data_IF_907714610724
#
_entry.id   IF_907714610724
#
_cell.length_a   1.000
_cell.length_b   1.000
_cell.length_c   1.000
_cell.angle_alpha   90.00
_cell.angle_beta   90.00
_cell.angle_gamma   90.00
#
_symmetry.space_group_name_H-M   'P 1'
#
loop_
_entity.id
_entity.type
_entity.pdbx_description
1 polymer ?
#
# COMPACT_ATOMS: atom_id res chain seq x y z
N UNK A 1 -13.68 15.66 -27.08
CA UNK A 1 -12.71 15.30 -25.99
C UNK A 1 -14.07 15.49 -24.84
N UNK A 2 -14.15 13.62 -24.22
CA UNK A 2 -15.12 13.43 -23.24
C UNK A 2 -14.12 14.31 -21.98
N UNK A 3 -14.73 15.05 -21.50
CA UNK A 3 -14.50 15.30 -19.89
C UNK A 3 -14.26 13.81 -19.03
N UNK A 4 -13.00 13.72 -18.85
CA UNK A 4 -12.99 12.56 -18.49
C UNK A 4 -13.08 12.89 -16.44
N UNK A 5 -14.11 11.99 -16.47
CA UNK A 5 -15.23 12.07 -14.93
C UNK A 5 -13.96 11.91 -13.92
N UNK A 6 -13.55 12.73 -13.71
CA UNK A 6 -12.49 12.86 -12.38
C UNK A 6 -13.26 12.68 -10.98
N UNK A 7 -14.42 12.02 -10.70
CA UNK A 7 -15.39 11.81 -9.79
C UNK A 7 -14.59 10.79 -8.71
N UNK A 8 -13.88 9.42 -9.52
CA UNK A 8 -13.38 8.69 -8.48
C UNK A 8 -12.06 8.26 -9.22
N UNK A 9 -11.43 7.74 -8.57
CA UNK A 9 -9.75 7.83 -8.65
C UNK A 9 -9.10 7.05 -7.74
N UNK A 10 -7.77 6.46 -8.05
CA UNK A 10 -6.89 5.77 -7.05
C UNK A 10 -5.73 6.48 -7.51
N UNK A 11 -5.19 6.59 -6.18
CA UNK A 11 -3.45 7.37 -6.05
C UNK A 11 -2.92 6.64 -5.32
N UNK A 12 -1.51 6.05 -5.72
CA UNK A 12 -0.32 5.51 -5.32
C UNK A 12 0.68 6.12 -4.96
N UNK A 13 1.75 5.79 -4.42
CA UNK A 13 3.12 6.31 -3.87
C UNK A 13 3.83 5.38 -4.20
N UNK A 14 4.91 5.68 -5.16
CA UNK A 14 5.89 5.05 -5.87
C UNK A 14 7.87 4.99 -5.94
N UNK A 15 8.30 5.56 -4.80
CA UNK A 15 9.58 6.21 -4.81
C UNK A 15 10.91 4.80 -4.46
N UNK A 16 11.19 4.33 -5.61
CA UNK A 16 12.23 3.35 -5.77
C UNK A 16 13.18 3.47 -4.89
N UNK A 17 13.61 2.28 -4.45
CA UNK A 17 15.26 2.32 -3.52
C UNK A 17 15.86 1.88 -4.46
N UNK A 18 17.27 1.41 -3.66
CA UNK A 18 18.76 0.47 -4.64
C UNK A 18 18.27 -1.10 -5.13
N UNK A 19 17.36 -1.32 -4.79
CA UNK A 19 17.08 -2.63 -4.56
C UNK A 19 15.27 -2.97 -5.49
N UNK A 20 14.45 -2.28 -5.14
CA UNK A 20 12.72 -2.66 -5.09
C UNK A 20 12.64 -1.39 -5.94
N UNK A 21 11.95 -1.93 -7.37
CA UNK A 21 11.63 -1.19 -8.00
C UNK A 21 10.34 -0.74 -8.17
N UNK A 22 9.23 0.02 -7.08
CA UNK A 22 8.12 0.70 -6.60
C UNK A 22 7.41 1.04 -8.01
N UNK A 23 8.29 1.87 -8.72
CA UNK A 23 7.31 2.39 -9.79
C UNK A 23 6.84 1.31 -10.97
N UNK A 24 7.48 0.32 -11.15
CA UNK A 24 7.33 -0.69 -12.16
C UNK A 24 5.95 -1.40 -11.38
N UNK A 25 5.95 -2.00 -9.81
CA UNK A 25 4.91 -2.73 -9.02
C UNK A 25 4.13 -1.83 -9.57
N UNK A 26 3.88 -0.28 -9.88
CA UNK A 26 2.74 0.79 -9.59
C UNK A 26 2.36 0.96 -11.14
N UNK A 27 3.07 0.36 -12.48
CA UNK A 27 2.69 0.29 -13.47
C UNK A 27 1.94 -1.02 -13.62
N UNK A 28 2.04 -2.39 -12.85
CA UNK A 28 1.41 -3.99 -12.79
C UNK A 28 0.62 -3.29 -11.86
N UNK A 29 0.44 -2.70 -10.93
CA UNK A 29 -0.70 -2.74 -10.40
C UNK A 29 -1.70 -1.85 -10.85
N UNK A 30 -1.42 -0.56 -11.94
CA UNK A 30 -2.22 0.16 -12.53
C UNK A 30 -3.12 -0.62 -13.55
N UNK A 31 -2.14 -1.23 -14.10
CA UNK A 31 -3.34 -2.38 -15.07
C UNK A 31 -4.25 -3.45 -14.91
N UNK A 32 -3.70 -3.84 -13.74
CA UNK A 32 -4.19 -4.76 -12.51
C UNK A 32 -6.09 -4.15 -12.53
N UNK A 33 -5.52 -2.70 -11.87
CA UNK A 33 -6.75 -1.64 -11.48
C UNK A 33 -7.68 -1.85 -12.97
N UNK A 34 -6.71 -1.38 -13.91
CA UNK A 34 -7.85 -1.03 -15.19
C UNK A 34 -8.34 -2.44 -15.35
N UNK A 35 -7.77 -3.43 -15.26
CA UNK A 35 -8.19 -4.71 -15.76
C UNK A 35 -9.79 -5.40 -14.53
N UNK A 36 -9.36 -5.30 -13.36
CA UNK A 36 -10.41 -5.68 -12.48
C UNK A 36 -11.10 -5.09 -12.05
N UNK A 37 -11.12 -3.69 -11.62
CA UNK A 37 -11.73 -2.60 -11.40
C UNK A 37 -12.35 -1.70 -12.46
N UNK A 38 -11.85 -1.51 -13.56
CA UNK A 38 -12.64 -0.80 -14.78
C UNK A 38 -12.10 0.44 -14.07
N UNK A 39 -11.16 1.18 -13.60
CA UNK A 39 -10.88 2.14 -13.30
C UNK A 39 -9.54 2.92 -14.01
N UNK A 40 -9.51 3.90 -14.57
CA UNK A 40 -8.68 4.60 -15.30
C UNK A 40 -7.88 5.88 -15.12
N UNK A 41 -8.61 6.51 -13.98
CA UNK A 41 -8.08 7.53 -13.30
C UNK A 41 -7.07 7.24 -12.45
N UNK A 42 -5.81 6.76 -12.27
CA UNK A 42 -4.58 6.16 -11.81
C UNK A 42 -3.90 7.66 -11.50
N UNK A 43 -3.41 7.99 -10.11
CA UNK A 43 -2.42 8.59 -10.17
C UNK A 43 -0.55 7.85 -9.73
N UNK A 44 -0.25 8.72 -10.00
CA UNK A 44 1.05 7.68 -9.50
C UNK A 44 1.94 8.71 -8.93
N UNK A 45 2.40 9.15 -7.56
CA UNK A 45 3.46 9.82 -7.22
C UNK A 45 4.84 9.43 -6.60
N UNK A 46 5.98 10.08 -7.56
CA UNK A 46 6.96 9.78 -7.85
C UNK A 46 8.06 10.60 -7.33
N UNK A 47 9.18 10.27 -7.98
CA UNK A 47 10.32 11.32 -7.99
C UNK A 47 10.76 10.96 -9.26
N UNK A 48 11.93 12.42 -9.59
CA UNK A 48 12.58 12.09 -10.79
C UNK A 48 13.68 11.49 -11.19
N UNK A 49 13.86 10.57 -10.34
CA UNK A 49 15.08 9.48 -10.47
C UNK A 49 14.24 8.36 -10.43
N UNK A 50 13.09 8.05 -10.04
CA UNK A 50 12.53 7.01 -10.36
C UNK A 50 11.61 6.56 -11.41
N UNK A 51 11.50 8.12 -11.97
CA UNK A 51 10.41 7.78 -13.22
C UNK A 51 11.94 7.50 -14.44
N UNK A 52 12.70 8.66 -14.47
CA UNK A 52 13.54 8.32 -15.21
C UNK A 52 14.11 6.77 -15.17
N UNK A 53 14.14 6.01 -14.25
CA UNK A 53 14.46 4.73 -13.87
C UNK A 53 13.68 4.12 -15.15
N UNK A 54 12.17 4.38 -14.56
CA UNK A 54 10.82 3.65 -15.72
C UNK A 54 10.82 3.65 -16.61
N UNK A 55 10.94 5.23 -17.17
CA UNK A 55 11.46 5.67 -18.70
C UNK A 55 12.00 4.63 -19.28
N UNK A 56 13.20 4.57 -19.16
CA UNK A 56 14.55 3.61 -19.41
C UNK A 56 14.08 2.38 -19.41
N UNK A 57 13.47 1.49 -18.18
CA UNK A 57 13.55 0.26 -18.11
C UNK A 57 11.97 -0.57 -18.88
N UNK A 58 10.84 0.35 -18.52
CA UNK A 58 9.51 0.14 -19.41
C UNK A 58 9.07 0.40 -20.60
N UNK A 59 9.67 1.84 -21.05
CA UNK A 59 9.11 2.84 -22.07
C UNK A 59 7.94 3.35 -21.56
N UNK A 60 8.06 4.71 -22.27
CA UNK A 60 6.92 6.12 -21.96
C UNK A 60 5.80 5.25 -22.56
N UNK A 61 5.51 4.58 -23.40
CA UNK A 61 4.45 4.01 -23.59
C UNK A 61 3.48 2.81 -22.94
N UNK A 62 4.50 2.16 -22.60
CA UNK A 62 3.89 1.29 -21.31
C UNK A 62 3.36 1.94 -19.73
N UNK A 63 3.89 3.10 -19.80
CA UNK A 63 3.65 4.13 -18.35
C UNK A 63 2.08 5.09 -18.97
N UNK A 64 2.32 5.32 -19.74
CA UNK A 64 1.09 6.74 -20.08
C UNK A 64 -0.28 5.24 -20.40
N UNK A 65 -0.06 3.90 -20.93
CA UNK A 65 -1.03 2.79 -21.05
C UNK A 65 -1.88 2.57 -19.96
N UNK A 66 -0.52 2.50 -18.73
CA UNK A 66 -1.32 2.23 -17.17
C UNK A 66 -1.36 3.20 -16.13
N UNK A 67 -1.15 4.30 -16.79
CA UNK A 67 -1.42 5.30 -15.33
C UNK A 67 -1.52 6.83 -16.29
N UNK A 68 -2.48 7.11 -15.98
CA UNK A 68 -2.94 8.54 -16.49
C UNK A 68 -2.79 9.95 -15.59
N UNK A 69 -2.10 9.99 -14.64
CA UNK A 69 -1.28 11.22 -13.86
C UNK A 69 -0.46 10.83 -13.35
N UNK A 70 1.07 11.83 -13.52
CA UNK A 70 2.00 11.41 -12.82
C UNK A 70 2.37 12.35 -11.87
N UNK A 71 2.41 12.42 -10.83
CA UNK A 71 2.49 13.97 -9.94
C UNK A 71 4.26 13.55 -9.82
N UNK A 72 5.44 13.91 -9.76
CA UNK A 72 6.84 14.73 -9.38
C UNK A 72 7.07 15.29 -8.30
N UNK A 73 7.31 14.62 -7.34
CA UNK A 73 7.51 15.21 -6.01
C UNK A 73 9.19 15.00 -6.30
N UNK A 74 9.81 15.94 -5.31
CA UNK A 74 11.00 15.47 -4.47
C UNK A 74 10.98 14.52 -3.33
N UNK A 75 12.26 13.68 -3.56
CA UNK A 75 12.46 12.85 -2.32
C UNK A 75 12.41 13.34 -1.17
N UNK A 76 11.50 13.30 0.02
CA UNK A 76 11.98 13.71 1.05
C UNK A 76 13.44 13.23 1.74
N UNK A 77 14.22 14.14 1.64
CA UNK A 77 15.77 13.70 2.21
C UNK A 77 16.00 14.24 3.61
N UNK A 78 14.76 14.63 4.76
CA UNK A 78 15.24 14.86 5.90
C UNK A 78 15.06 13.38 6.99
N UNK A 79 14.54 12.63 6.36
CA UNK A 79 14.53 11.02 7.15
C UNK A 79 15.32 9.63 6.61
N UNK A 80 16.50 10.37 6.15
CA UNK A 80 17.70 9.24 5.60
C UNK A 80 17.97 8.06 6.42
N UNK A 81 18.04 8.64 7.78
CA UNK A 81 18.49 7.36 8.72
C UNK A 81 17.24 7.04 9.69
N UNK A 82 16.46 7.67 9.84
CA UNK A 82 14.90 7.34 10.57
C UNK A 82 13.46 6.44 9.58
N UNK A 83 14.10 6.32 8.33
CA UNK A 83 13.29 5.28 7.41
C UNK A 83 14.13 4.27 6.65
N UNK A 84 15.33 3.70 7.40
CA UNK A 84 15.73 2.10 7.56
C UNK A 84 15.07 1.22 7.88
N UNK A 85 14.43 0.59 7.19
CA UNK A 85 13.68 -1.00 7.14
C UNK A 85 14.44 -2.07 6.97
N UNK A 86 14.39 -3.13 7.67
CA UNK A 86 14.63 -3.97 7.55
C UNK A 86 13.35 -5.19 6.38
N UNK A 87 14.21 -5.38 5.43
CA UNK A 87 13.71 -6.16 4.29
C UNK A 87 14.18 -7.63 4.15
N UNK A 88 13.12 -8.37 4.10
CA UNK A 88 13.25 -9.84 4.61
C UNK A 88 13.03 -10.56 2.94
N UNK A 89 13.78 -11.24 2.67
CA UNK A 89 13.38 -12.14 1.35
C UNK A 89 13.36 -13.29 2.23
N UNK A 90 13.92 -14.06 2.85
CA UNK A 90 13.48 -15.41 3.59
C UNK A 90 13.97 -15.17 5.51
N UNK A 91 13.58 -16.08 6.03
CA UNK A 91 14.00 -16.07 7.49
C UNK A 91 15.58 -16.12 7.98
N UNK A 92 16.17 -16.16 6.71
CA UNK A 92 17.52 -16.22 6.44
C UNK A 92 18.48 -14.80 6.09
N UNK A 93 17.23 -14.28 4.93
CA UNK A 93 18.27 -13.17 4.42
C UNK A 93 17.55 -11.82 4.58
N UNK A 94 18.17 -11.32 5.15
CA UNK A 94 17.52 -9.73 5.46
C UNK A 94 18.59 -8.29 5.66
N UNK A 95 18.41 -7.64 4.91
CA UNK A 95 18.57 -6.06 4.00
C UNK A 95 18.22 -4.88 4.45
N UNK A 96 18.69 -4.36 5.38
CA UNK A 96 18.96 -2.88 5.66
C UNK A 96 18.31 -1.63 4.22
N UNK A 97 17.15 -1.27 3.93
CA UNK A 97 17.08 -0.54 3.02
C UNK A 97 16.47 1.31 3.03
N UNK A 98 16.49 1.65 2.57
CA UNK A 98 15.62 3.01 2.94
C UNK A 98 14.23 2.87 2.24
N UNK A 99 13.43 3.80 2.94
CA UNK A 99 11.80 3.61 2.66
C UNK A 99 11.51 4.76 2.49
N UNK A 100 11.15 5.63 1.16
CA UNK A 100 11.05 6.80 0.34
C UNK A 100 9.33 7.00 0.78
N UNK A 101 8.33 6.13 0.39
CA UNK A 101 7.12 6.11 0.28
C UNK A 101 6.16 6.48 1.83
N UNK A 102 6.87 7.48 2.30
CA UNK A 102 6.37 7.94 3.37
C UNK A 102 5.33 9.11 3.50
N UNK A 103 5.05 9.97 2.61
CA UNK A 103 4.33 10.95 1.97
C UNK A 103 2.72 10.59 2.03
N UNK A 104 2.28 9.36 2.33
CA UNK A 104 1.34 9.29 2.25
C UNK A 104 0.32 10.09 2.29
N UNK A 105 0.62 11.10 3.75
CA UNK A 105 -0.67 11.91 4.24
C UNK A 105 -0.58 13.01 3.33
N UNK A 106 -0.21 13.26 2.37
CA UNK A 106 -0.05 14.29 1.55
C UNK A 106 -1.13 13.84 -0.03
N UNK A 107 -1.90 12.40 0.15
CA UNK A 107 -2.82 11.51 -0.89
C UNK A 107 -3.93 12.79 -0.82
N UNK A 108 -4.50 13.00 0.12
CA UNK A 108 -5.97 14.37 -0.20
C UNK A 108 -5.27 15.70 -0.90
N UNK A 109 -4.28 16.29 -0.85
CA UNK A 109 -4.16 17.37 -1.45
C UNK A 109 -3.63 16.53 -2.82
N UNK A 110 -3.01 15.98 -3.35
CA UNK A 110 -2.44 15.37 -4.39
C UNK A 110 -3.17 14.92 -5.47
N UNK A 111 -4.61 14.39 -4.79
CA UNK A 111 -5.52 13.04 -5.29
C UNK A 111 -6.04 14.64 -6.13
N UNK A 112 -6.38 14.05 -7.74
CA UNK A 112 -7.35 15.03 -8.50
C UNK A 112 -8.59 14.69 -8.57
N UNK A 113 -9.18 13.44 -7.49
CA UNK A 113 -10.31 13.30 -7.29
C UNK A 113 -11.35 13.08 -6.47
N UNK A 114 -12.59 13.46 -6.36
CA UNK A 114 -13.70 13.52 -5.55
C UNK A 114 -13.61 12.39 -4.29
N UNK A 115 -14.14 11.13 -4.93
CA UNK A 115 -13.95 9.68 -4.02
C UNK A 115 -12.31 9.24 -4.63
N UNK A 116 -11.51 9.05 -3.51
CA UNK A 116 -9.91 8.26 -3.66
C UNK A 116 -10.10 7.41 -2.76
N UNK A 117 -9.16 6.34 -3.47
CA UNK A 117 -8.79 5.09 -2.98
C UNK A 117 -7.17 5.19 -2.94
N UNK A 118 -6.58 5.47 -1.92
CA UNK A 118 -5.34 5.56 -1.29
C UNK A 118 -5.07 4.19 -1.20
N UNK A 119 -4.04 3.62 -2.20
CA UNK A 119 -3.14 1.99 -2.63
C UNK A 119 -1.72 2.17 -1.96
N UNK A 120 -1.28 1.03 -1.44
CA UNK A 120 0.25 0.44 -1.28
C UNK A 120 -0.09 -0.55 -2.44
N UNK A 121 1.38 0.29 -3.61
CA UNK A 121 2.04 -0.19 -5.11
C UNK A 121 1.97 -1.76 -4.84
N UNK A 122 1.95 -2.36 -3.47
CA UNK A 122 2.37 -3.63 -3.59
C UNK A 122 1.03 -4.62 -2.54
N UNK A 123 -0.06 -4.17 -2.82
CA UNK A 123 -1.59 -4.52 -2.57
C UNK A 123 -1.85 -4.74 -3.90
N UNK A 124 -1.82 -6.03 -4.26
CA UNK A 124 -2.18 -6.15 -5.99
C UNK A 124 -3.74 -6.49 -6.15
N UNK A 125 -4.26 -6.01 -6.93
CA UNK A 125 -5.76 -5.84 -7.13
C UNK A 125 -5.70 -7.26 -8.19
N UNK A 126 -6.29 -8.32 -7.33
CA UNK A 126 -6.54 -9.62 -8.23
C UNK A 126 -8.09 -10.30 -8.46
N UNK A 127 -8.96 -8.82 -7.84
CA UNK A 127 -10.60 -8.86 -7.81
C UNK A 127 -11.35 -7.78 -8.07
N UNK A 128 -12.41 -7.62 -7.97
CA UNK A 128 -13.21 -6.75 -8.43
C UNK A 128 -13.56 -5.68 -6.98
N UNK A 129 -13.00 -6.54 -6.12
CA UNK A 129 -14.02 -6.49 -4.78
C UNK A 129 -13.27 -5.09 -3.87
N UNK A 130 -12.61 -4.18 -4.35
CA UNK A 130 -12.69 -2.72 -4.18
C UNK A 130 -13.43 -1.54 -4.58
N UNK A 131 -14.26 -1.99 -5.76
CA UNK A 131 -15.59 -1.30 -6.09
C UNK A 131 -16.29 -1.23 -5.38
N UNK A 132 -16.62 -1.98 -4.16
CA UNK A 132 -17.59 -1.96 -2.79
C UNK A 132 -17.06 -0.41 -2.33
N UNK A 133 -16.21 0.04 -2.28
CA UNK A 133 -15.94 1.03 -1.38
C UNK A 133 -16.51 2.59 -2.00
N UNK A 134 -17.06 2.05 -3.25
CA UNK A 134 -17.61 3.47 -4.25
C UNK A 134 -19.24 3.85 -3.97
N UNK A 135 -19.36 4.73 -3.58
CA UNK A 135 -20.58 5.52 -3.35
C UNK A 135 -21.04 5.45 -2.01
N UNK A 136 -20.20 4.87 -1.14
CA UNK A 136 -20.49 4.70 0.59
C UNK A 136 -20.82 5.96 0.64
N UNK A 137 -21.70 5.89 2.16
CA UNK A 137 -21.94 7.32 2.80
C UNK A 137 -21.09 7.68 3.95
N UNK A 138 -19.84 6.78 4.18
CA UNK A 138 -18.85 7.23 4.92
C UNK A 138 -17.73 8.11 3.86
N UNK A 139 -16.98 8.95 4.85
CA UNK A 139 -16.43 10.11 4.22
C UNK A 139 -14.92 9.27 4.29
N UNK A 140 -14.42 8.50 4.98
CA UNK A 140 -13.06 7.80 5.34
C UNK A 140 -13.63 6.23 6.17
N UNK A 141 -12.57 5.08 5.33
CA UNK A 141 -13.03 4.48 5.50
C UNK A 141 -11.64 3.19 5.41
N UNK A 142 -11.19 2.54 6.35
CA UNK A 142 -9.31 1.65 6.32
C UNK A 142 -9.68 0.73 7.02
N UNK A 143 -8.78 -0.44 7.12
CA UNK A 143 -8.79 -1.39 7.45
C UNK A 143 -8.34 -1.67 8.76
N UNK A 144 -8.61 -1.63 10.35
CA UNK A 144 -8.41 -2.23 11.40
C UNK A 144 -8.01 -3.34 11.41
N UNK A 145 -8.71 -4.18 10.49
CA UNK A 145 -8.44 -5.85 10.48
C UNK A 145 -7.71 -6.11 9.63
N UNK A 146 -6.89 -7.55 9.48
CA UNK A 146 -6.46 -8.22 8.53
C UNK A 146 -6.37 -9.74 8.63
N UNK A 147 -6.08 -10.27 7.31
CA UNK A 147 -6.25 -11.97 7.58
C UNK A 147 -5.07 -12.04 7.32
N UNK A 148 -3.82 -13.20 7.91
CA UNK A 148 -2.91 -14.05 7.33
C UNK A 148 -3.46 -15.04 6.33
N UNK A 149 -3.14 -15.10 4.98
CA UNK A 149 -3.67 -16.04 4.06
C UNK A 149 -3.11 -17.40 4.45
N UNK A 150 -2.20 -17.78 5.46
CA UNK A 150 -2.06 -19.04 5.98
C UNK A 150 -3.11 -18.97 7.40
N UNK A 151 -3.85 -18.17 7.87
CA UNK A 151 -4.71 -18.32 8.85
C UNK A 151 -4.08 -18.59 10.47
N UNK A 152 -3.11 -19.83 10.42
CA UNK A 152 -3.01 -20.00 11.71
C UNK A 152 -1.56 -18.77 12.26
N UNK A 153 -0.65 -18.25 11.54
CA UNK A 153 0.29 -17.11 11.27
C UNK A 153 -0.85 -15.58 12.27
N UNK A 154 -0.18 -15.36 13.48
CA UNK A 154 -0.95 -14.15 14.00
C UNK A 154 0.64 -13.21 14.63
N UNK A 155 0.71 -11.95 14.03
CA UNK A 155 1.39 -11.08 15.10
C UNK A 155 0.82 -9.95 15.65
N UNK A 156 0.17 -10.56 16.91
CA UNK A 156 -0.04 -9.39 17.30
C UNK A 156 0.04 -7.85 17.19
N UNK A 157 1.67 -7.26 17.30
CA UNK A 157 2.13 -6.52 17.05
C UNK A 157 1.57 -5.48 16.11
N UNK A 158 1.02 -6.41 15.15
CA UNK A 158 -0.33 -5.54 13.93
C UNK A 158 -1.71 -5.11 14.15
N UNK A 159 -1.84 -5.60 15.09
CA UNK A 159 -3.20 -5.22 15.97
C UNK A 159 -2.96 -3.48 16.84
N UNK A 160 -2.38 -3.19 17.18
CA UNK A 160 -2.54 -2.57 18.31
C UNK A 160 -0.70 -1.63 18.32
N UNK A 161 -0.99 -0.47 18.27
CA UNK A 161 0.28 0.71 18.48
C UNK A 161 1.31 0.05 19.33
N UNK A 162 0.77 -0.88 20.48
CA UNK A 162 1.65 -1.18 21.60
C UNK A 162 0.49 -2.46 22.57
N UNK A 163 1.19 -3.36 23.41
CA UNK A 163 0.26 -4.20 23.99
C UNK A 163 -1.12 -3.66 24.60
N UNK A 164 -1.04 -2.59 25.13
CA UNK A 164 -2.33 -1.67 25.97
C UNK A 164 -2.83 0.01 24.87
N UNK A 165 -1.94 -0.69 23.47
CA UNK A 165 -2.72 0.69 22.95
C UNK A 165 -3.90 1.11 22.68
N UNK A 166 -3.97 1.62 21.32
CA UNK A 166 -4.93 1.93 20.21
C UNK A 166 -5.32 1.10 19.75
N UNK A 167 -6.20 0.70 19.04
CA UNK A 167 -5.90 -0.33 17.35
C UNK A 167 -4.78 0.75 16.36
N UNK A 168 -4.58 -0.60 15.87
CA UNK A 168 -3.73 0.24 14.52
C UNK A 168 -4.48 -0.27 13.36
N UNK A 169 -4.66 0.97 12.92
CA UNK A 169 -5.23 0.92 11.59
C UNK A 169 -3.84 0.63 10.12
N UNK A 170 -4.35 -0.13 9.16
CA UNK A 170 -3.77 -0.52 7.94
C UNK A 170 -3.53 1.02 6.98
N UNK A 171 -2.96 1.41 6.98
CA UNK A 171 -3.20 2.24 5.94
C UNK A 171 -2.34 2.01 4.36
N UNK A 172 -2.57 0.62 4.13
CA UNK A 172 -2.34 -0.08 3.19
C UNK A 172 -4.05 0.24 1.95
N UNK A 173 -4.79 0.51 2.11
CA UNK A 173 -5.86 0.73 1.43
C UNK A 173 -6.73 1.92 2.55
N UNK A 174 -6.89 2.95 1.77
CA UNK A 174 -7.48 3.95 2.22
C UNK A 174 -8.93 4.70 1.42
N UNK A 175 -9.79 4.57 1.67
CA UNK A 175 -11.22 5.20 0.75
C UNK A 175 -10.84 6.42 1.55
N UNK A 176 -11.30 7.61 0.75
CA UNK A 176 -11.46 8.82 1.18
C UNK A 176 -12.28 10.04 -0.02
N UNK A 177 -13.47 10.51 0.57
CA UNK A 177 -13.72 11.33 -0.07
C UNK A 177 -13.67 12.95 0.42
N UNK A 178 -13.26 13.82 -0.26
CA UNK A 178 -12.90 15.68 -0.20
C UNK A 178 -14.43 15.97 0.21
N UNK A 179 -13.77 15.84 1.95
CA UNK A 179 -15.08 16.75 2.81
C UNK A 179 -13.71 17.99 3.37
N UNK A 180 -14.61 18.43 4.36
CA UNK A 180 -13.70 19.11 5.28
C UNK A 180 -13.24 18.58 6.76
N UNK A 181 -13.93 17.10 6.52
CA UNK A 181 -13.38 16.32 7.92
C UNK A 181 -12.09 15.31 7.23
N UNK A 182 -12.37 14.99 5.64
CA UNK A 182 -10.96 14.00 5.48
C UNK A 182 -10.01 14.92 5.06
N UNK A 183 -10.51 16.51 4.99
CA UNK A 183 -8.65 17.19 4.64
C UNK A 183 -8.28 17.89 6.60
N UNK A 184 -9.28 17.64 7.46
CA UNK A 184 -8.49 17.96 8.57
C UNK A 184 -8.24 16.62 8.91
N UNK A 185 -8.93 15.35 9.04
CA UNK A 185 -8.04 14.10 9.13
C UNK A 185 -6.93 13.95 8.40
N UNK A 186 -6.41 14.38 7.31
CA UNK A 186 -5.30 14.14 6.48
C UNK A 186 -4.18 15.50 7.19
N UNK A 187 -4.30 15.87 7.93
CA UNK A 187 -3.53 16.94 8.12
C UNK A 187 -3.19 17.01 9.43
N UNK A 188 -4.03 16.32 10.16
CA UNK A 188 -3.79 15.46 11.46
C UNK A 188 -3.17 14.30 11.38
N UNK A 189 -2.65 13.27 10.51
CA UNK A 189 -2.00 12.85 9.80
C UNK A 189 -0.24 13.19 9.62
N UNK A 190 -0.35 14.43 9.02
CA UNK A 190 0.78 14.93 8.53
C UNK A 190 1.25 15.58 9.65
N UNK A 191 0.71 16.48 10.65
CA UNK A 191 0.84 16.95 12.13
C UNK A 191 1.48 15.90 13.67
N UNK A 192 0.67 14.01 13.49
CA UNK A 192 1.51 13.14 13.59
C UNK A 192 2.80 13.08 13.15
N UNK A 193 2.87 12.83 11.75
CA UNK A 193 3.96 12.60 10.67
C UNK A 193 5.09 13.43 11.14
N UNK A 194 4.80 14.61 11.36
CA UNK A 194 6.14 15.89 11.79
C UNK A 194 6.54 15.70 13.18
N UNK A 195 5.65 15.27 13.66
CA UNK A 195 6.13 15.12 16.03
C UNK A 195 5.97 13.98 16.01
N UNK A 196 6.84 13.04 15.12
CA UNK A 196 7.39 11.56 15.68
C UNK A 196 7.24 11.02 16.86
N UNK A 197 8.60 12.09 17.78
CA UNK A 197 8.86 11.89 18.73
C UNK A 197 8.02 12.12 20.07
N UNK A 198 7.07 13.03 19.89
CA UNK A 198 6.14 13.64 20.99
C UNK A 198 5.08 12.28 20.85
N UNK A 199 4.86 11.76 19.62
CA UNK A 199 3.53 10.95 19.34
C UNK A 199 3.95 9.42 19.65
N UNK A 200 4.87 9.42 19.47
CA UNK A 200 5.93 8.15 20.01
C UNK A 200 6.18 7.87 21.88
N UNK A 201 6.09 8.99 22.49
CA UNK A 201 6.26 9.13 23.72
C UNK A 201 4.77 8.97 24.30
N UNK A 202 3.57 9.91 23.52
CA UNK A 202 2.22 9.95 24.52
C UNK A 202 1.24 8.57 24.01
N UNK A 203 1.67 7.96 22.55
CA UNK A 203 1.14 6.42 22.38
C UNK A 203 1.55 5.38 22.76
N UNK A 204 2.88 5.44 23.13
CA UNK A 204 4.47 4.50 23.40
C UNK A 204 4.37 3.07 22.37
N UNK A 205 4.56 3.72 21.14
CA UNK A 205 4.07 3.04 20.17
C UNK A 205 5.81 1.68 19.91
N UNK A 206 5.68 0.75 19.85
CA UNK A 206 6.60 -0.20 19.51
C UNK A 206 7.64 0.04 18.26
N UNK A 207 9.13 0.35 18.81
CA UNK A 207 10.26 0.24 17.67
C UNK A 207 10.30 1.52 17.29
N UNK A 208 11.72 2.02 16.81
CA UNK A 208 11.99 3.04 16.47
C UNK A 208 11.83 3.87 14.99
N UNK A 209 11.41 2.76 14.18
CA UNK A 209 10.99 3.47 12.91
C UNK A 209 9.53 3.81 12.97
N UNK A 210 9.78 5.11 12.03
CA UNK A 210 7.87 5.53 11.66
C UNK A 210 7.02 4.68 10.83
N UNK A 211 5.77 4.40 10.80
CA UNK A 211 4.96 4.02 9.86
C UNK A 211 4.19 5.13 9.69
N UNK A 212 3.56 4.62 8.32
CA UNK A 212 2.47 5.21 7.82
C UNK A 212 1.07 5.03 8.76
N UNK A 213 1.22 3.65 9.37
CA UNK A 213 -0.15 3.11 10.34
C UNK A 213 -0.43 3.28 11.32
N UNK A 214 0.88 4.07 12.00
CA UNK A 214 0.91 4.60 13.07
C UNK A 214 0.33 6.08 12.94
N UNK A 215 0.75 7.14 12.05
CA UNK A 215 0.06 8.15 12.18
C UNK A 215 -1.78 8.07 11.47
N UNK A 216 -1.50 7.50 10.86
CA UNK A 216 -3.16 7.30 10.32
C UNK A 216 -3.96 6.91 11.83
N UNK A 217 -3.64 5.40 12.48
CA UNK A 217 -4.34 5.30 13.45
C UNK A 217 -4.19 6.49 14.79
N UNK A 218 -3.35 7.19 14.88
CA UNK A 218 -3.13 7.92 15.99
C UNK A 218 -4.05 9.14 15.77
N UNK A 219 -4.17 9.33 13.95
CA UNK A 219 -5.26 10.54 13.27
C UNK A 219 -6.13 10.20 13.29
N UNK A 220 -6.70 8.93 13.47
CA UNK A 220 -8.11 8.22 13.51
C UNK A 220 -8.82 8.61 14.76
N UNK A 221 -7.64 8.23 16.12
CA UNK A 221 -8.28 8.49 17.19
C UNK A 221 -8.47 9.34 17.75
N UNK A 222 -7.69 10.67 17.32
CA UNK A 222 -7.93 12.09 17.47
C UNK A 222 -9.11 12.38 16.78
N UNK A 223 -9.32 12.36 15.39
CA UNK A 223 -10.61 12.73 15.03
C UNK A 223 -11.99 12.31 14.86
N UNK A 224 -11.68 10.91 16.20
CA UNK A 224 -12.98 10.59 16.36
C UNK A 224 -13.20 10.72 17.81
N UNK A 225 -12.54 11.82 18.73
CA UNK A 225 -12.59 12.54 19.66
C UNK A 225 -11.84 10.98 21.07
N UNK A 226 -10.70 10.57 20.26
CA UNK A 226 -10.08 9.47 21.44
C UNK A 226 -11.02 8.07 21.55
N UNK A 227 -11.86 7.87 20.83
CA UNK A 227 -12.74 6.55 20.74
C UNK A 227 -11.50 5.41 19.86
N UNK A 228 -11.57 4.01 20.53
CA UNK A 228 -11.30 3.14 19.55
C UNK A 228 -12.13 3.04 18.27
N UNK A 229 -11.27 2.44 17.46
CA UNK A 229 -12.35 2.41 15.93
C UNK A 229 -12.95 2.93 15.55
N UNK A 230 -12.78 4.35 16.26
CA UNK A 230 -13.86 5.54 15.32
C UNK A 230 -14.06 5.87 13.63
N UNK A 231 -13.18 5.01 13.44
CA UNK A 231 -13.22 5.01 11.50
C UNK A 231 -13.56 4.28 11.01
N UNK A 232 -14.96 3.96 9.81
CA UNK A 232 -15.64 2.70 9.52
C UNK A 232 -14.43 1.83 8.16
N UNK A 233 -14.62 0.21 9.09
CA UNK A 233 -13.67 -0.68 8.28
C UNK A 233 -14.84 -0.10 7.06
N UNK A 234 -13.43 -0.74 6.12
CA UNK A 234 -13.77 -1.03 4.54
C UNK A 234 -14.37 -2.44 4.35
N UNK A 235 -15.37 -1.97 3.65
CA UNK A 235 -16.14 -3.45 3.31
C UNK A 235 -15.58 -4.51 2.84
N UNK A 236 -14.11 -4.59 2.56
CA UNK A 236 -13.25 -5.61 2.18
C UNK A 236 -12.31 -6.10 3.05
N UNK A 237 -11.85 -7.30 3.27
CA UNK A 237 -10.80 -8.18 4.02
C UNK A 237 -9.49 -8.03 3.84
N UNK A 238 -8.72 -7.26 4.44
CA UNK A 238 -7.00 -7.14 4.14
C UNK A 238 -6.74 -8.40 4.37
N UNK A 239 -6.17 -8.42 3.09
CA UNK A 239 -5.14 -10.32 3.26
C UNK A 239 -4.27 -10.27 2.94
N UNK A 240 -3.26 -10.71 3.75
CA UNK A 240 -1.69 -10.27 3.37
C UNK A 240 -1.11 -11.24 3.67
N UNK A 241 0.46 -11.49 2.85
CA UNK A 241 1.61 -12.60 2.89
C UNK A 241 2.26 -11.58 4.16
N UNK A 242 3.00 -13.08 5.03
CA UNK A 242 4.29 -12.51 5.93
C UNK A 242 4.99 -12.74 4.77
N UNK A 243 6.64 -11.97 5.45
CA UNK A 243 7.85 -10.97 5.07
C UNK A 243 8.93 -11.82 4.01
N UNK A 244 8.64 -13.41 4.88
CA UNK A 244 9.51 -14.46 4.36
C UNK A 244 8.46 -15.20 3.37
N UNK A 245 7.28 -14.66 3.47
CA UNK A 245 6.40 -15.38 2.33
C UNK A 245 7.41 -15.44 0.79
N UNK A 246 7.05 -16.24 0.12
CA UNK A 246 8.17 -16.28 -1.47
C UNK A 246 6.29 -15.86 -2.52
N UNK A 247 6.63 -16.07 -3.73
CA UNK A 247 6.03 -15.55 -4.83
C UNK A 247 6.71 -16.64 -6.06
N UNK A 248 6.30 -17.81 -6.65
CA UNK A 248 7.17 -18.52 -7.07
C UNK A 248 6.40 -18.20 -8.77
N UNK A 249 5.32 -17.43 -9.13
CA UNK A 249 5.21 -17.52 -10.30
C UNK A 249 3.88 -16.94 -10.89
N UNK A 250 3.21 -15.65 -11.55
CA UNK A 250 2.12 -15.59 -11.78
C UNK A 250 2.16 -16.47 -13.06
N UNK A 251 0.65 -17.35 -12.79
CA UNK A 251 -0.03 -18.13 -13.95
C UNK A 251 -1.23 -17.11 -14.80
N UNK A 252 -1.45 -16.13 -14.45
CA UNK A 252 -2.21 -15.43 -14.95
C UNK A 252 -2.52 -13.82 -14.59
N UNK A 253 -3.23 -12.62 -15.01
CA UNK A 253 -3.75 -11.30 -14.06
C UNK A 253 -4.27 -11.76 -12.82
N UNK A 254 -4.77 -12.78 -12.21
CA UNK A 254 -5.65 -12.68 -11.25
C UNK A 254 -5.37 -14.41 -9.97
N UNK A 255 -4.07 -14.75 -10.80
CA UNK A 255 -3.66 -16.40 -9.63
C UNK A 255 -1.99 -15.78 -9.76
N UNK A 256 -1.93 -16.66 -8.77
CA UNK A 256 -0.19 -16.66 -7.97
C UNK A 256 -0.12 -18.04 -7.39
N UNK A 257 0.98 -18.75 -7.96
CA UNK A 257 1.58 -19.45 -7.10
C UNK A 257 2.79 -19.10 -5.88
N UNK A 258 2.36 -19.76 -4.73
CA UNK A 258 3.66 -18.76 -3.99
C UNK A 258 3.92 -19.69 -2.78
N UNK A 259 5.01 -19.96 -2.15
CA UNK A 259 5.51 -20.75 -0.68
C UNK A 259 5.23 -19.69 0.53
N UNK A 260 4.27 -20.14 1.24
CA UNK A 260 4.04 -19.37 2.91
C UNK A 260 4.90 -20.46 3.41
N UNK A 261 5.84 -19.75 4.51
CA UNK A 261 6.76 -19.91 5.56
C UNK A 261 5.81 -20.77 6.25
N UNK A 262 5.68 -21.96 6.85
CA UNK A 262 5.32 -22.46 7.89
C UNK A 262 5.40 -22.15 9.32
N UNK A 263 4.34 -21.72 10.20
CA UNK A 263 4.20 -21.53 11.68
C UNK A 263 5.10 -22.34 12.37
N UNK A 264 6.26 -21.91 12.96
CA UNK A 264 7.17 -22.20 13.64
C UNK A 264 8.08 -23.36 13.21
N UNK A 265 8.49 -23.10 11.91
CA UNK A 265 9.07 -23.91 10.87
C UNK A 265 9.93 -23.01 10.19
N UNK A 266 10.77 -22.01 10.24
CA UNK A 266 11.69 -21.42 9.77
C UNK A 266 12.60 -22.10 8.40
N UNK A 267 12.27 -21.85 7.23
CA UNK A 267 12.82 -22.58 6.30
C UNK A 267 11.76 -23.33 5.70
N UNK A 268 10.62 -24.06 6.27
CA UNK A 268 10.34 -24.77 5.72
C UNK A 268 8.65 -24.32 5.08
N UNK A 269 8.33 -24.49 3.67
CA UNK A 269 7.38 -23.87 3.19
C UNK A 269 6.29 -24.65 2.72
N UNK A 270 5.25 -24.01 2.36
CA UNK A 270 4.03 -25.14 1.90
C UNK A 270 3.67 -24.58 0.41
N UNK A 271 3.77 -24.88 -0.69
CA UNK A 271 2.96 -24.46 -1.91
C UNK A 271 1.45 -24.32 -1.82
N UNK A 272 1.08 -23.21 -2.42
CA UNK A 272 -0.23 -22.86 -2.72
C UNK A 272 -0.52 -21.77 -3.63
N UNK A 273 -1.95 -22.06 -3.85
CA UNK A 273 -2.35 -21.02 -4.62
C UNK A 273 -3.41 -20.24 -4.09
N UNK A 274 -3.16 -18.82 -5.28
CA UNK A 274 -4.13 -17.71 -4.35
C UNK A 274 -4.48 -17.22 -5.44
N UNK A 275 -5.80 -16.78 -5.56
CA UNK A 275 -6.59 -16.50 -7.47
C UNK A 275 -7.77 -15.79 -6.93
N UNK A 276 -7.94 -14.99 -7.63
CA UNK A 276 -9.46 -13.65 -7.65
C UNK A 276 -9.19 -12.91 -6.17
N UNK A 277 -8.50 -13.07 -5.28
CA UNK A 277 -8.67 -12.38 -3.96
C UNK A 277 -7.73 -11.23 -3.73
N UNK A 278 -7.70 -10.29 -3.80
CA UNK A 278 -6.60 -8.96 -3.50
C UNK A 278 -5.80 -9.52 -2.02
N UNK A 279 -4.55 -8.89 -2.47
CA UNK A 279 -3.62 -9.07 -1.26
C UNK A 279 -2.25 -7.99 -1.07
N UNK A 280 -2.34 -8.13 -0.07
CA UNK A 280 -0.87 -7.16 0.48
C UNK A 280 0.14 -8.36 0.89
N UNK A 281 1.12 -7.85 -0.59
CA UNK A 281 2.08 -8.87 -0.68
C UNK A 281 3.55 -8.18 0.59
N UNK A 282 3.50 -8.89 1.46
CA UNK A 282 4.76 -8.02 2.73
C UNK A 282 6.21 -8.67 2.19
N UNK A 283 6.53 -9.17 1.60
CA UNK A 283 8.00 -9.63 0.60
C UNK A 283 8.29 -9.01 -0.15
N UNK A 284 8.91 -7.89 -0.10
CA UNK A 284 8.73 -6.91 -1.46
C UNK A 284 9.95 -7.24 -2.49
N UNK A 285 10.87 -8.05 -2.27
CA UNK A 285 12.21 -8.98 -3.11
C UNK A 285 10.68 -9.65 -3.98
N UNK A 286 10.07 -10.97 -3.28
CA UNK A 286 8.97 -11.39 -4.13
C UNK A 286 8.06 -11.24 -5.15
N UNK A 287 7.35 -9.90 -4.80
CA UNK A 287 6.82 -9.30 -5.72
C UNK A 287 7.72 -8.50 -6.96
N UNK A 288 8.79 -7.68 -6.22
CA UNK A 288 9.50 -7.23 -7.27
C UNK A 288 10.01 -8.26 -8.53
N UNK A 289 10.40 -9.22 -8.36
CA UNK A 289 11.10 -10.68 -9.30
C UNK A 289 9.93 -11.47 -10.42
N UNK A 290 8.71 -11.07 -9.95
CA UNK A 290 7.39 -11.81 -10.83
C UNK A 290 7.17 -10.14 -11.40
N UNK A 291 7.18 -8.96 -11.09
CA UNK A 291 6.63 -7.92 -11.45
C UNK A 291 6.72 -7.89 -13.21
N UNK A 292 7.62 -8.69 -13.72
CA UNK A 292 7.96 -8.74 -15.20
C UNK A 292 6.76 -9.76 -15.56
N UNK A 293 6.99 -10.73 -14.65
CA UNK A 293 5.65 -11.48 -15.24
C UNK A 293 4.47 -11.43 -15.64
N UNK A 294 4.15 -10.54 -14.30
CA UNK A 294 2.72 -10.39 -14.38
C UNK A 294 2.48 -8.90 -15.43
N UNK A 295 3.37 -8.19 -15.44
CA UNK A 295 3.35 -7.20 -16.87
C UNK A 295 3.26 -7.46 -18.01
N UNK A 296 3.59 -9.11 -18.53
CA UNK A 296 3.20 -9.63 -19.69
C UNK A 296 2.24 -10.36 -19.77
N UNK A 297 1.77 -10.77 -18.36
CA UNK A 297 0.42 -11.26 -18.54
C UNK A 297 -0.81 -10.93 -18.37
N UNK A 298 -0.76 -9.55 -17.74
CA UNK A 298 -1.63 -8.18 -18.01
C UNK A 298 -2.03 -7.34 -19.34
N UNK A 299 -0.47 -7.04 -20.31
CA UNK A 299 -0.30 -7.06 -21.55
C UNK A 299 -1.21 -7.77 -22.23
N UNK A 300 -0.88 -9.16 -22.47
CA UNK A 300 -1.32 -9.94 -23.02
C UNK A 300 -3.03 -10.29 -23.43
N UNK A 301 -3.87 -9.72 -22.26
CA UNK A 301 -4.79 -10.14 -21.91
C UNK A 301 -5.41 -8.62 -22.12
N UNK A 302 -4.75 -7.56 -22.33
CA UNK A 302 -5.63 -6.46 -22.58
C UNK A 302 -5.87 -6.12 -24.54
#
# INVERSE_FOLDING_TARGET
MKKANNDRGIIMFAHNNSEIDYFRLAVVNSMLIQRHLGIENITVVTDPASLDFAEKSLGREVIDSAINNIVVVEKNKQFKSANTRIYKDTSHTAKPLPFYNINRCDAYDLSPYEETILLDVDYLILSDTLNQCWGHNEELMMNWRYQDIMYERKDPTLNRLNDFGITMYWATVVYFRKTPYTESFFNCVKHVKNNPQFYKDLYKWNGTLYRNDYSFSIAAHVMSGFQDRGISQLPTTLYKTFDTDDIHSAVDDHTLIMYLEKPRSPGDFMLTKWSSVDLHVMNKWAINRISEEMLDHVRNNL
#
